data_IF_643925830486
#
_entry.id   IF_643925830486
#
_cell.length_a   1.000
_cell.length_b   1.000
_cell.length_c   1.000
_cell.angle_alpha   90.00
_cell.angle_beta   90.00
_cell.angle_gamma   90.00
#
_symmetry.space_group_name_H-M   'P 1'
#
loop_
_entity.id
_entity.type
_entity.pdbx_description
1 polymer ?
#
# COMPACT_ATOMS: atom_id res chain seq x y z
N UNK A 1 20.21 9.80 29.91
CA UNK A 1 19.06 9.26 30.35
C UNK A 1 19.09 7.49 29.94
N UNK A 2 19.74 7.18 28.87
CA UNK A 2 19.72 5.94 28.72
C UNK A 2 21.39 5.55 28.99
N UNK A 3 22.21 5.63 29.53
CA UNK A 3 23.24 5.62 30.40
C UNK A 3 22.85 4.72 31.96
N UNK A 4 21.71 5.51 32.21
CA UNK A 4 21.63 4.72 33.93
C UNK A 4 20.66 3.88 33.32
N UNK A 5 20.09 2.96 32.63
CA UNK A 5 18.64 2.54 32.23
C UNK A 5 19.75 0.65 32.09
N UNK A 6 21.28 1.19 31.33
CA UNK A 6 21.88 0.20 31.07
C UNK A 6 22.80 0.39 32.64
N UNK A 7 22.70 0.42 33.04
CA UNK A 7 24.08 0.60 34.51
C UNK A 7 22.52 -0.55 35.53
N UNK A 8 21.57 -0.21 35.55
CA UNK A 8 20.63 -0.74 36.15
C UNK A 8 20.26 -2.24 35.75
N UNK A 9 19.98 -2.68 34.37
CA UNK A 9 20.31 -3.31 34.10
C UNK A 9 20.99 -4.60 34.09
N UNK A 10 22.36 -3.93 34.42
CA UNK A 10 23.42 -5.17 34.20
C UNK A 10 23.49 -5.56 35.92
N UNK A 11 23.11 -4.51 37.18
CA UNK A 11 23.09 -4.45 38.24
C UNK A 11 21.86 -5.69 38.65
N UNK A 12 20.81 -6.02 37.97
CA UNK A 12 19.99 -6.48 38.26
C UNK A 12 19.74 -7.54 37.44
N UNK A 13 20.74 -8.02 36.84
CA UNK A 13 20.75 -9.13 35.82
C UNK A 13 21.98 -9.90 36.73
N UNK A 14 22.83 -9.54 37.58
CA UNK A 14 23.92 -10.20 38.23
C UNK A 14 23.64 -10.20 39.89
N UNK A 15 22.69 -9.58 40.31
CA UNK A 15 22.18 -10.40 41.26
C UNK A 15 21.58 -11.18 41.06
N UNK A 16 20.24 -11.36 40.27
CA UNK A 16 19.19 -12.36 40.71
C UNK A 16 20.13 -13.41 39.31
N UNK A 17 20.42 -13.80 38.89
CA UNK A 17 20.51 -14.92 37.96
C UNK A 17 21.89 -15.63 38.38
N UNK A 18 22.41 -16.02 39.26
CA UNK A 18 23.70 -17.05 39.43
C UNK A 18 23.54 -18.24 39.00
N UNK A 19 22.68 -19.04 39.21
CA UNK A 19 22.31 -20.35 39.02
C UNK A 19 22.26 -20.69 37.43
N UNK A 20 22.41 -21.88 36.75
CA UNK A 20 22.65 -22.53 35.65
C UNK A 20 21.43 -22.50 35.10
N UNK A 21 20.08 -22.84 36.38
CA UNK A 21 18.30 -23.11 35.98
C UNK A 21 17.81 -22.15 35.35
N UNK A 22 18.14 -20.81 35.77
CA UNK A 22 17.65 -19.38 35.81
C UNK A 22 17.82 -18.71 33.98
N UNK A 23 18.81 -19.13 33.59
CA UNK A 23 18.93 -18.59 32.20
C UNK A 23 18.49 -19.56 31.36
N UNK A 24 18.64 -21.27 31.82
CA UNK A 24 17.68 -22.32 31.05
C UNK A 24 15.92 -21.79 30.94
N UNK A 25 15.38 -21.15 31.99
CA UNK A 25 13.96 -21.07 32.25
C UNK A 25 13.23 -19.83 31.28
N UNK A 26 14.63 -18.61 31.14
CA UNK A 26 14.42 -17.32 30.69
C UNK A 26 14.13 -17.81 28.69
N UNK A 27 15.46 -18.55 28.51
CA UNK A 27 15.55 -19.00 27.06
C UNK A 27 14.10 -20.15 26.74
N UNK A 28 13.75 -20.55 27.67
CA UNK A 28 12.46 -21.92 27.39
C UNK A 28 11.36 -20.70 27.36
N UNK A 29 11.33 -19.89 28.18
CA UNK A 29 10.19 -18.98 28.31
C UNK A 29 10.14 -18.06 26.67
N UNK A 30 11.39 -17.46 26.57
CA UNK A 30 11.11 -16.78 25.47
C UNK A 30 11.42 -17.65 24.05
N UNK A 31 11.34 -19.02 24.09
CA UNK A 31 11.29 -19.56 23.01
C UNK A 31 9.16 -20.05 22.79
N UNK A 32 8.69 -20.11 24.07
CA UNK A 32 7.63 -20.48 24.01
C UNK A 32 6.77 -19.44 23.69
N UNK A 33 7.13 -18.16 23.89
CA UNK A 33 6.49 -16.49 23.86
C UNK A 33 6.70 -16.35 22.41
N UNK A 34 7.86 -16.59 21.87
CA UNK A 34 8.04 -16.23 20.21
C UNK A 34 7.46 -17.37 19.20
N UNK A 35 7.17 -18.61 19.89
CA UNK A 35 5.91 -19.97 19.40
C UNK A 35 4.76 -19.37 19.62
N UNK A 36 4.57 -19.18 20.32
CA UNK A 36 2.85 -18.15 20.74
C UNK A 36 2.76 -17.41 19.41
N UNK A 37 3.96 -16.71 20.24
CA UNK A 37 3.32 -14.74 18.47
C UNK A 37 3.70 -15.35 17.34
N UNK A 38 4.33 -16.42 16.95
CA UNK A 38 4.76 -17.15 15.54
C UNK A 38 3.21 -17.49 14.97
N UNK A 39 2.38 -18.33 16.11
CA UNK A 39 1.17 -19.35 15.96
C UNK A 39 0.32 -18.38 15.94
N UNK A 40 0.13 -17.34 17.03
CA UNK A 40 -0.75 -15.95 16.82
C UNK A 40 -0.95 -14.77 16.05
N UNK A 41 -0.03 -14.55 15.46
CA UNK A 41 0.40 -13.70 14.34
C UNK A 41 0.27 -14.64 13.29
N UNK A 42 0.42 -16.41 13.09
CA UNK A 42 -0.21 -17.01 11.66
C UNK A 42 -1.05 -17.32 11.95
N UNK A 43 -2.30 -17.30 12.42
CA UNK A 43 -3.98 -17.07 12.11
C UNK A 43 -3.74 -16.30 10.83
N UNK A 44 -4.39 -16.44 10.26
CA UNK A 44 -4.23 -16.49 8.49
C UNK A 44 -4.61 -15.58 7.71
N UNK A 45 -3.51 -14.98 7.11
CA UNK A 45 -3.70 -13.99 6.07
C UNK A 45 -5.32 -14.15 5.09
N UNK A 46 -5.08 -15.52 5.37
CA UNK A 46 -6.69 -16.17 4.55
C UNK A 46 -7.58 -15.94 4.79
N UNK A 47 -8.18 -15.80 6.09
CA UNK A 47 -9.55 -15.43 7.08
C UNK A 47 -9.64 -13.65 6.84
N UNK A 48 -8.40 -13.34 6.79
CA UNK A 48 -9.13 -11.96 7.00
C UNK A 48 -9.15 -11.19 5.53
N UNK A 49 -8.86 -12.18 4.26
CA UNK A 49 -8.97 -12.25 3.00
C UNK A 49 -10.83 -13.07 2.51
N UNK A 50 -11.02 -13.54 3.58
CA UNK A 50 -12.65 -14.30 3.70
C UNK A 50 -13.83 -13.49 3.86
N UNK A 51 -13.81 -12.29 4.15
CA UNK A 51 -14.87 -11.25 3.94
C UNK A 51 -15.57 -11.30 2.61
N UNK A 52 -16.29 -11.85 1.77
CA UNK A 52 -16.87 -11.61 0.73
C UNK A 52 -17.20 -9.98 0.29
N UNK A 53 -16.00 -9.59 -0.09
CA UNK A 53 -15.89 -8.14 -0.32
C UNK A 53 -16.02 -8.18 -1.82
N UNK A 54 -18.13 -8.26 -2.06
CA UNK A 54 -18.87 -7.64 -2.76
C UNK A 54 -18.19 -6.99 -3.54
N UNK A 55 -17.62 -6.67 -4.26
CA UNK A 55 -16.77 -5.56 -5.23
C UNK A 55 -18.21 -4.82 -6.08
N UNK A 56 -17.92 -3.35 -5.88
CA UNK A 56 -18.72 -2.64 -6.11
C UNK A 56 -18.95 -2.99 -7.74
N UNK A 57 -19.99 -2.92 -8.80
CA UNK A 57 -19.94 -2.83 -10.01
C UNK A 57 -19.00 -2.03 -10.36
N UNK A 58 -18.40 -2.87 -11.66
CA UNK A 58 -16.77 -1.80 -12.20
C UNK A 58 -17.67 -1.27 -13.37
N UNK A 59 -17.27 0.55 -13.36
CA UNK A 59 -17.75 1.31 -14.24
C UNK A 59 -16.20 1.94 -14.62
N UNK A 60 -16.34 1.61 -15.39
CA UNK A 60 -14.92 1.62 -16.57
C UNK A 60 -15.49 3.12 -17.55
N UNK A 61 -14.15 4.18 -17.21
CA UNK A 61 -14.21 5.76 -18.30
C UNK A 61 -13.23 5.64 -19.17
N UNK A 62 -13.25 5.26 -20.24
CA UNK A 62 -12.26 5.80 -21.48
C UNK A 62 -12.06 6.81 -21.90
N UNK A 63 -10.90 7.84 -21.29
CA UNK A 63 -10.93 9.59 -21.86
C UNK A 63 -10.07 9.50 -22.45
N UNK A 64 -10.33 10.11 -23.62
CA UNK A 64 -9.50 10.73 -24.94
C UNK A 64 -9.13 12.08 -25.27
N UNK A 65 -10.38 12.98 -24.66
CA UNK A 65 -10.07 14.53 -24.74
C UNK A 65 -9.89 15.49 -23.20
N UNK A 66 -9.49 16.46 -23.04
CA UNK A 66 -9.90 17.16 -21.58
C UNK A 66 -11.47 17.08 -21.40
N UNK A 67 -12.25 17.40 -22.09
CA UNK A 67 -13.43 17.31 -21.95
C UNK A 67 -14.01 16.57 -20.89
N UNK A 68 -13.77 14.91 -21.69
CA UNK A 68 -14.00 13.49 -20.60
C UNK A 68 -12.92 13.00 -19.59
N UNK A 69 -11.66 14.19 -19.52
CA UNK A 69 -11.35 13.92 -18.30
C UNK A 69 -11.95 14.92 -16.90
N UNK A 70 -12.39 16.23 -17.53
CA UNK A 70 -12.87 17.18 -16.55
C UNK A 70 -13.91 16.43 -16.13
N UNK A 71 -14.97 15.93 -17.08
CA UNK A 71 -15.82 15.16 -16.28
C UNK A 71 -15.72 13.89 -15.00
N UNK A 72 -14.71 13.01 -15.50
CA UNK A 72 -14.34 11.88 -14.54
C UNK A 72 -13.46 12.43 -13.22
N UNK A 73 -12.74 13.53 -13.35
CA UNK A 73 -11.45 14.23 -12.69
C UNK A 73 -12.24 14.41 -11.19
N UNK A 74 -13.44 14.97 -11.14
CA UNK A 74 -14.38 14.97 -10.04
C UNK A 74 -14.63 14.26 -9.31
N UNK A 75 -15.06 12.65 -9.85
CA UNK A 75 -15.85 11.70 -8.95
C UNK A 75 -13.91 10.83 -8.61
N UNK A 76 -13.48 11.26 -9.23
CA UNK A 76 -11.94 10.36 -8.59
C UNK A 76 -11.34 11.45 -7.58
N UNK A 77 -11.81 12.45 -7.43
CA UNK A 77 -11.09 13.60 -6.19
C UNK A 77 -12.04 13.24 -4.60
N UNK A 78 -13.27 12.97 -5.28
CA UNK A 78 -14.52 12.43 -4.26
C UNK A 78 -14.21 11.50 -4.10
N UNK A 79 -13.59 10.27 -4.70
CA UNK A 79 -13.40 9.10 -4.07
C UNK A 79 -12.05 8.81 -3.06
N UNK A 80 -11.11 9.86 -3.08
CA UNK A 80 -9.85 10.11 -2.64
C UNK A 80 -10.42 10.39 -1.03
N UNK A 81 -11.32 11.66 -1.23
CA UNK A 81 -11.31 11.73 0.18
C UNK A 81 -11.54 11.75 1.38
N UNK A 82 -11.87 10.19 1.36
CA UNK A 82 -12.38 9.27 2.88
C UNK A 82 -11.25 8.29 2.70
N UNK A 83 -10.54 8.29 1.65
CA UNK A 83 -9.60 6.76 1.39
C UNK A 83 -8.73 7.40 0.56
N UNK A 84 -7.49 8.34 0.14
CA UNK A 84 -6.56 9.10 -0.54
C UNK A 84 -5.91 7.98 -1.13
N UNK A 85 -6.17 7.12 -2.16
CA UNK A 85 -5.38 6.05 -2.39
C UNK A 85 -6.11 5.54 -3.91
N UNK A 86 -5.28 6.08 -4.64
CA UNK A 86 -5.54 5.28 -6.41
C UNK A 86 -5.00 4.29 -6.62
N UNK A 87 -5.61 3.10 -7.19
CA UNK A 87 -4.73 2.06 -7.71
C UNK A 87 -3.93 3.11 -9.80
N UNK A 88 -2.72 2.60 -9.54
CA UNK A 88 -2.31 2.89 -11.35
C UNK A 88 -1.67 2.21 -11.74
N UNK A 89 -1.52 1.97 -12.46
CA UNK A 89 -1.04 0.89 -13.60
C UNK A 89 -1.15 2.17 -14.97
N UNK A 90 -0.40 1.39 -16.05
CA UNK A 90 0.15 2.37 -17.02
C UNK A 90 0.81 0.99 -18.55
N UNK A 91 -0.08 1.23 -19.66
CA UNK A 91 0.53 0.59 -21.06
C UNK A 91 1.00 1.27 -21.89
N UNK A 92 2.30 0.57 -22.26
CA UNK A 92 2.83 1.28 -23.38
C UNK A 92 2.90 0.02 -24.49
N UNK A 93 3.12 0.47 -25.92
CA UNK A 93 3.18 -0.32 -26.89
C UNK A 93 5.10 -1.08 -27.02
N UNK A 94 5.52 -2.02 -27.75
CA UNK A 94 7.21 -2.23 -28.16
C UNK A 94 7.08 -2.59 -29.13
N UNK A 95 8.09 -1.93 -30.35
CA UNK A 95 8.44 -2.23 -31.29
C UNK A 95 9.90 -2.34 -31.84
N UNK A 96 10.36 -3.35 -32.59
CA UNK A 96 11.76 -3.85 -32.57
C UNK A 96 12.18 -3.59 -31.53
N UNK A 97 12.03 -4.39 -30.47
CA UNK A 97 12.65 -4.70 -28.91
C UNK A 97 12.58 -3.46 -28.08
N UNK A 98 12.59 -2.31 -28.86
CA UNK A 98 11.97 -0.85 -27.85
C UNK A 98 10.57 -0.60 -27.48
N UNK A 99 10.83 -0.01 -26.26
CA UNK A 99 9.76 0.72 -25.24
C UNK A 99 9.48 1.89 -26.25
N UNK A 100 7.77 2.20 -26.46
CA UNK A 100 7.35 3.78 -26.95
C UNK A 100 7.11 4.11 -25.61
N UNK A 101 6.92 5.51 -26.01
CA UNK A 101 6.13 6.43 -24.08
C UNK A 101 4.82 5.59 -24.19
N UNK A 102 4.43 6.01 -22.95
CA UNK A 102 2.74 5.44 -22.27
C UNK A 102 1.58 5.69 -22.77
N UNK A 103 1.14 4.82 -23.96
CA UNK A 103 0.07 4.95 -24.62
C UNK A 103 -1.61 5.03 -23.68
N UNK A 104 -1.53 4.40 -22.55
CA UNK A 104 -2.47 4.37 -21.67
C UNK A 104 -2.45 4.25 -20.27
N UNK A 105 -3.29 5.39 -19.55
CA UNK A 105 -2.88 5.77 -18.00
C UNK A 105 -4.03 5.27 -17.40
N UNK A 106 -4.09 4.30 -15.94
CA UNK A 106 -5.17 3.74 -15.95
C UNK A 106 -5.18 3.73 -14.51
N UNK A 107 -6.66 4.96 -13.65
CA UNK A 107 -6.69 5.33 -12.28
C UNK A 107 -7.98 4.48 -11.76
N UNK A 108 -7.49 3.93 -10.87
CA UNK A 108 -8.56 3.23 -9.90
C UNK A 108 -9.05 3.51 -8.68
N UNK A 109 -10.08 3.89 -8.23
CA UNK A 109 -10.71 4.41 -7.41
C UNK A 109 -11.39 3.51 -6.55
N UNK A 110 -11.64 3.61 -5.58
CA UNK A 110 -12.32 2.32 -4.40
C UNK A 110 -13.32 2.17 -4.79
N UNK A 111 -14.46 2.82 -5.30
CA UNK A 111 -16.22 2.68 -5.44
C UNK A 111 -16.22 1.83 -6.72
N UNK A 112 -15.19 1.53 -7.70
CA UNK A 112 -15.16 0.58 -8.66
C UNK A 112 -14.86 0.94 -10.30
N UNK A 113 -14.75 2.66 -10.05
CA UNK A 113 -14.20 3.60 -10.83
C UNK A 113 -13.46 2.75 -11.12
N UNK A 114 -12.86 2.95 -12.51
CA UNK A 114 -11.50 2.88 -13.48
C UNK A 114 -11.32 4.19 -14.49
N UNK A 115 -10.96 4.80 -14.28
CA UNK A 115 -10.63 5.47 -15.34
C UNK A 115 -9.06 5.40 -16.28
N UNK A 116 -9.50 5.18 -17.69
CA UNK A 116 -8.64 4.50 -18.90
C UNK A 116 -8.33 5.67 -19.57
N UNK A 117 -6.89 6.42 -19.55
CA UNK A 117 -6.64 7.65 -20.21
C UNK A 117 -6.09 7.61 -21.36
N UNK A 118 -6.18 7.28 -22.31
CA UNK A 118 -5.65 7.35 -23.73
C UNK A 118 -4.73 8.83 -23.87
N UNK A 119 -3.52 8.25 -23.79
CA UNK A 119 -2.46 9.68 -23.32
C UNK A 119 -1.67 9.91 -24.82
N UNK A 120 -1.93 8.43 -25.80
CA UNK A 120 -1.45 8.66 -27.08
C UNK A 120 -2.32 9.91 -28.13
N UNK A 121 -3.82 9.41 -27.28
CA UNK A 121 -4.68 10.49 -28.13
C UNK A 121 -5.17 11.63 -27.17
N UNK A 122 -4.97 11.61 -26.51
CA UNK A 122 -5.42 13.43 -25.58
C UNK A 122 -4.70 14.27 -26.01
N UNK A 123 -5.36 15.37 -26.54
CA UNK A 123 -4.59 16.88 -26.84
C UNK A 123 -3.42 16.85 -26.45
N UNK A 124 -2.60 17.80 -27.03
CA UNK A 124 -1.22 18.65 -25.54
C UNK A 124 -1.24 20.18 -25.40
N UNK A 125 -1.20 20.67 -24.73
CA UNK A 125 -0.93 20.25 -23.70
C UNK A 125 -1.76 19.14 -22.75
N UNK A 126 -1.40 18.47 -21.82
CA UNK A 126 -1.91 17.31 -21.12
C UNK A 126 -2.60 18.42 -19.56
N UNK A 127 -3.51 17.92 -19.27
CA UNK A 127 -4.38 18.53 -18.18
C UNK A 127 -3.79 19.09 -17.08
N UNK A 128 -3.77 20.65 -16.60
CA UNK A 128 -3.03 20.46 -15.37
C UNK A 128 -3.54 19.92 -14.05
N UNK A 129 -4.88 19.50 -14.22
CA UNK A 129 -5.07 18.63 -13.02
C UNK A 129 -4.72 16.89 -13.12
N UNK A 130 -4.73 16.77 -14.18
CA UNK A 130 -4.08 15.72 -13.95
C UNK A 130 -2.56 15.54 -13.66
N UNK A 131 -1.54 16.20 -14.42
CA UNK A 131 -0.29 16.48 -13.78
C UNK A 131 -0.36 17.06 -11.68
N UNK A 132 -1.27 17.53 -11.60
CA UNK A 132 -1.01 17.83 -10.34
C UNK A 132 -1.50 16.80 -9.56
N UNK A 133 -2.66 16.04 -10.00
CA UNK A 133 -3.11 14.41 -9.44
C UNK A 133 -1.76 13.75 -8.85
N UNK A 134 -1.08 13.30 -10.57
CA UNK A 134 0.13 12.35 -10.80
C UNK A 134 1.35 12.76 -9.62
N UNK A 135 1.12 14.14 -9.80
CA UNK A 135 1.95 14.93 -8.30
C UNK A 135 2.16 14.65 -7.02
N UNK A 136 1.22 14.73 -6.19
CA UNK A 136 0.25 14.80 -5.50
C UNK A 136 0.88 13.47 -4.12
N UNK A 137 1.61 13.99 -3.62
CA UNK A 137 2.88 12.86 -2.77
C UNK A 137 1.52 12.62 -1.52
N UNK A 138 -0.01 12.68 -1.09
CA UNK A 138 -0.28 12.65 -0.05
C UNK A 138 -1.13 11.75 -0.27
#
# INVERSE_FOLDING_TARGET
MVSFYRQTSDFLCNQIFSRPFDVFLVKMIGFLLRKIYNFLMKAPRELLMQKHVVLPPMDVKVVCTHSEWNSVYRTLLEQCESIPVLGLDAEWISRFGRRYPVSLLQLAGKDGLCVLIRLNLLPKPFPASLKSLLADSR
#
